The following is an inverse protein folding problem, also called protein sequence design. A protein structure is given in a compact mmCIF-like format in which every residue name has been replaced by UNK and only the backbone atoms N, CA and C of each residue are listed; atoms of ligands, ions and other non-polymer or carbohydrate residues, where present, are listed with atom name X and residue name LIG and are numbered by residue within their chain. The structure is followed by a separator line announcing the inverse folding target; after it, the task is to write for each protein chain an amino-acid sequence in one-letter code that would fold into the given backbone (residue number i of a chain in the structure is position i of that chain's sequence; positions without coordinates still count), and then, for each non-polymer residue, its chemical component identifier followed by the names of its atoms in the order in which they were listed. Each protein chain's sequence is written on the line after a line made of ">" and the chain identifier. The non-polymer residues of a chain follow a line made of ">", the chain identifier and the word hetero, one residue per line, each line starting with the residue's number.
data_IF_506750957501
#
_entry.id   IF_506750957501
#
_cell.length_a   1.000
_cell.length_b   1.000
_cell.length_c   1.000
_cell.angle_alpha   90.00
_cell.angle_beta   90.00
_cell.angle_gamma   90.00
#
_symmetry.space_group_name_H-M   'P 1'
#
loop_
_entity.id
_entity.type
_entity.pdbx_description
1 polymer ?
#
# COMPACT_ATOMS: atom_id res chain seq x y z
N UNK A 1 0.30 25.83 -1.26
CA UNK A 1 -0.03 26.38 -0.20
C UNK A 1 -1.35 26.27 -0.60
N UNK A 2 -2.21 26.67 -1.67
CA UNK A 2 -3.53 26.66 -2.06
C UNK A 2 -4.27 25.58 -1.72
N UNK A 3 -3.36 24.42 -2.23
CA UNK A 3 -4.49 22.75 -1.71
C UNK A 3 -4.57 22.81 -0.59
N UNK A 4 -3.26 23.04 0.64
CA UNK A 4 -3.59 22.83 2.14
C UNK A 4 -4.55 23.44 2.43
N UNK A 5 -4.62 24.36 2.09
CA UNK A 5 -5.87 25.09 2.65
C UNK A 5 -7.22 24.56 1.94
N UNK A 6 -7.89 24.24 0.54
CA UNK A 6 -8.99 23.20 0.60
C UNK A 6 -8.72 22.17 1.07
N UNK A 7 -7.94 21.48 1.19
CA UNK A 7 -7.81 20.13 2.19
C UNK A 7 -8.42 20.33 3.34
N UNK A 8 -7.98 21.44 4.11
CA UNK A 8 -8.20 21.95 5.26
C UNK A 8 -9.67 22.01 5.68
N UNK A 9 -10.16 23.11 4.31
CA UNK A 9 -11.84 23.22 4.78
C UNK A 9 -12.51 22.11 4.10
N UNK A 10 -12.08 21.21 3.99
CA UNK A 10 -12.95 20.15 3.58
C UNK A 10 -12.59 18.87 4.79
N UNK A 11 -12.09 19.14 6.01
CA UNK A 11 -11.67 18.17 7.31
C UNK A 11 -11.02 17.36 6.90
N UNK A 12 -9.75 16.96 6.13
CA UNK A 12 -8.66 15.95 5.66
C UNK A 12 -7.90 16.13 7.02
N UNK A 13 -7.84 14.55 7.50
CA UNK A 13 -6.87 15.00 9.07
C UNK A 13 -5.52 14.59 8.10
N UNK A 14 -4.70 14.38 7.32
CA UNK A 14 -3.97 13.44 7.37
C UNK A 14 -3.04 13.53 5.87
N UNK A 15 -2.25 14.19 5.83
CA UNK A 15 -1.55 13.81 4.69
C UNK A 15 -0.49 13.54 4.65
N UNK A 16 0.12 11.96 3.80
CA UNK A 16 1.61 11.57 3.87
C UNK A 16 1.93 11.52 2.68
N UNK A 17 3.50 12.70 2.76
CA UNK A 17 4.26 12.83 1.70
C UNK A 17 4.49 11.31 1.08
N UNK A 18 4.36 11.38 -0.21
CA UNK A 18 5.00 9.79 -0.76
C UNK A 18 5.25 10.08 -1.95
N UNK A 19 5.86 9.34 -3.08
CA UNK A 19 6.11 9.08 -4.58
C UNK A 19 7.48 8.53 -4.80
N UNK A 20 8.47 9.20 -5.12
CA UNK A 20 9.96 8.51 -5.53
C UNK A 20 10.15 9.04 -4.22
N UNK A 21 10.63 10.17 -4.08
CA UNK A 21 11.42 10.62 -2.40
C UNK A 21 11.13 11.95 -2.38
N UNK A 22 10.16 12.68 -1.53
CA UNK A 22 9.83 13.84 -1.60
C UNK A 22 10.54 14.70 -0.72
N UNK A 23 11.89 14.61 -0.60
CA UNK A 23 12.40 15.39 -0.38
C UNK A 23 13.75 16.17 -1.61
N UNK A 24 13.53 15.29 -2.69
CA UNK A 24 13.93 15.65 -4.32
C UNK A 24 13.61 17.07 -4.66
N UNK A 25 12.06 17.21 -4.15
CA UNK A 25 11.80 18.40 -4.49
C UNK A 25 12.00 19.78 -3.50
N UNK A 26 12.02 20.73 -3.77
CA UNK A 26 13.40 21.74 -3.62
C UNK A 26 12.68 22.70 -2.02
N UNK A 27 11.18 22.56 -2.15
CA UNK A 27 10.43 23.38 -1.33
C UNK A 27 9.31 22.21 -0.39
N UNK A 28 9.86 20.90 -0.07
CA UNK A 28 9.14 19.96 0.70
C UNK A 28 8.98 20.31 1.96
N UNK A 29 10.17 21.07 2.85
CA UNK A 29 9.58 21.55 4.17
C UNK A 29 8.11 22.25 3.98
N UNK A 30 8.60 23.29 2.82
CA UNK A 30 7.41 24.44 3.08
C UNK A 30 5.81 23.81 2.54
N UNK A 31 5.69 22.44 2.17
CA UNK A 31 4.83 21.63 1.47
C UNK A 31 4.41 21.06 3.11
N UNK A 32 5.19 20.63 3.84
CA UNK A 32 4.52 20.31 5.47
C UNK A 32 4.55 20.76 6.12
N UNK A 33 4.84 22.45 6.26
CA UNK A 33 4.51 23.29 7.21
C UNK A 33 3.02 24.07 6.91
N UNK A 34 2.52 23.98 5.53
CA UNK A 34 1.66 24.54 4.70
C UNK A 34 0.39 23.35 5.17
N UNK A 35 0.81 21.81 5.04
CA UNK A 35 -0.29 20.96 5.60
C UNK A 35 -0.68 21.13 7.51
N UNK A 36 0.61 21.11 7.90
CA UNK A 36 0.40 21.47 9.32
C UNK A 36 -0.27 23.07 9.85
N UNK A 37 -0.09 23.76 8.84
CA UNK A 37 -0.98 25.25 9.26
C UNK A 37 -2.20 25.20 8.96
N UNK A 38 -2.59 24.25 8.49
CA UNK A 38 -3.85 24.02 8.35
C UNK A 38 -4.37 22.70 8.81
N UNK A 39 -4.25 22.53 10.48
CA UNK A 39 -4.22 22.02 11.35
C UNK A 39 -4.44 20.10 10.73
N UNK A 40 -3.53 19.88 9.81
CA UNK A 40 -3.16 18.49 9.20
C UNK A 40 -1.99 17.31 10.01
N UNK A 41 -2.37 16.30 9.86
CA UNK A 41 -1.19 15.66 10.69
C UNK A 41 -0.57 15.27 9.33
N UNK A 42 1.10 16.13 9.40
CA UNK A 42 1.96 15.65 8.25
C UNK A 42 2.67 14.23 8.68
N UNK A 43 2.91 13.00 7.54
CA UNK A 43 3.72 12.13 7.23
C UNK A 43 4.50 11.97 6.46
N UNK A 44 5.64 11.45 6.33
CA UNK A 44 6.43 10.94 5.19
C UNK A 44 6.77 9.10 5.22
N UNK A 45 6.94 9.26 3.36
CA UNK A 45 6.94 7.41 3.17
C UNK A 45 8.56 7.87 2.63
N UNK A 46 9.89 6.97 2.44
CA UNK A 46 10.81 6.81 2.06
C UNK A 46 11.20 5.68 1.85
N UNK A 47 12.48 5.84 0.95
CA UNK A 47 13.16 4.31 0.91
C UNK A 47 14.14 4.46 2.14
N UNK A 48 14.57 5.83 2.78
CA UNK A 48 15.78 6.28 3.33
C UNK A 48 17.00 6.58 3.14
N UNK A 49 17.21 6.89 1.41
CA UNK A 49 18.42 7.06 0.62
C UNK A 49 18.72 8.37 0.87
N UNK A 50 20.04 8.73 1.70
CA UNK A 50 20.47 10.23 1.80
C UNK A 50 19.43 10.86 3.04
N UNK A 51 18.10 10.21 3.08
CA UNK A 51 17.51 10.68 4.53
C UNK A 51 18.04 10.70 5.76
N UNK A 52 19.67 11.34 6.41
CA UNK A 52 19.96 11.38 7.35
C UNK A 52 19.70 12.38 8.59
N UNK A 53 20.73 12.56 9.85
CA UNK A 53 20.32 13.47 11.21
C UNK A 53 19.72 14.51 10.84
N UNK A 54 20.01 15.73 9.43
CA UNK A 54 20.13 16.37 8.87
C UNK A 54 19.04 17.08 8.68
N UNK A 55 17.62 15.77 7.77
CA UNK A 55 17.07 15.86 6.84
C UNK A 55 15.86 15.78 8.27
N UNK A 56 16.13 14.43 9.18
CA UNK A 56 15.21 14.10 9.62
C UNK A 56 14.61 15.23 10.93
N UNK A 57 15.85 15.77 11.10
CA UNK A 57 15.81 17.40 12.17
C UNK A 57 14.75 18.37 11.38
N UNK A 58 14.88 18.90 9.92
CA UNK A 58 14.18 19.94 9.30
C UNK A 58 13.12 19.12 9.48
N UNK A 59 12.52 17.96 8.84
CA UNK A 59 11.26 17.00 8.68
C UNK A 59 10.77 17.69 10.31
N UNK A 60 11.21 17.13 11.03
CA UNK A 60 10.17 17.16 12.61
C UNK A 60 10.37 18.77 12.86
N UNK A 61 11.25 20.01 12.32
CA UNK A 61 10.98 21.40 13.01
C UNK A 61 10.20 22.08 11.96
N UNK A 62 9.95 21.44 10.88
CA UNK A 62 8.89 21.84 9.85
C UNK A 62 7.69 20.72 10.50
N UNK A 63 7.69 20.03 11.16
CA UNK A 63 5.92 19.23 11.87
C UNK A 63 5.78 18.02 11.42
N UNK A 64 6.57 17.35 10.48
CA UNK A 64 6.38 15.85 10.36
C UNK A 64 6.24 15.29 12.01
N UNK A 65 4.94 14.50 11.75
CA UNK A 65 4.18 13.64 13.14
C UNK A 65 5.34 11.98 13.22
N UNK A 66 5.33 12.04 11.49
CA UNK A 66 6.26 10.49 11.70
C UNK A 66 6.79 10.26 10.53
N UNK A 67 7.88 9.02 10.09
CA UNK A 67 8.29 8.49 8.98
C UNK A 67 7.88 7.20 9.37
N UNK A 68 7.68 6.95 7.73
CA UNK A 68 7.57 4.91 7.64
C UNK A 68 8.47 5.26 6.38
N UNK A 69 9.75 3.85 6.83
CA UNK A 69 10.94 3.69 5.88
C UNK A 69 10.61 2.63 5.64
N UNK A 70 10.60 2.42 4.35
CA UNK A 70 10.03 1.06 3.56
C UNK A 70 11.62 0.36 3.83
N UNK A 71 11.00 -1.31 4.58
CA UNK A 71 12.35 -2.30 4.51
C UNK A 71 11.13 -3.67 3.62
N UNK A 72 11.92 -4.30 2.64
CA UNK A 72 11.38 -4.87 1.92
C UNK A 72 12.03 -6.27 2.52
N UNK A 73 12.86 -6.77 3.59
CA UNK A 73 13.32 -7.56 3.02
C UNK A 73 14.44 -7.69 4.68
N UNK A 74 15.30 -8.88 4.38
CA UNK A 74 16.81 -8.90 5.10
C UNK A 74 17.85 -7.97 4.05
N UNK A 75 18.88 -7.87 4.63
CA UNK A 75 19.88 -7.05 3.64
C UNK A 75 19.95 -7.01 2.63
N UNK A 76 20.45 -8.57 2.15
CA UNK A 76 20.46 -9.05 0.71
C UNK A 76 19.20 -8.87 -0.20
N UNK A 77 18.08 -9.38 0.55
CA UNK A 77 16.79 -9.47 -0.43
C UNK A 77 16.41 -7.78 -0.65
N UNK A 78 16.83 -7.10 0.38
CA UNK A 78 16.04 -5.76 0.86
C UNK A 78 17.07 -5.03 -0.55
N UNK A 79 18.04 -5.23 -0.60
CA UNK A 79 18.92 -4.73 -1.59
C UNK A 79 18.85 -4.93 -3.06
N UNK A 80 18.45 -6.28 -3.23
CA UNK A 80 18.09 -7.24 -4.14
C UNK A 80 17.04 -6.29 -4.85
N UNK A 81 15.52 -6.30 -3.85
CA UNK A 81 14.60 -5.65 -4.47
C UNK A 81 14.52 -3.99 -4.78
N UNK A 82 14.96 -3.43 -4.01
CA UNK A 82 15.47 -1.86 -4.25
C UNK A 82 16.00 -1.69 -4.89
N UNK A 83 17.53 -2.56 -6.16
CA UNK A 83 17.96 -2.52 -6.83
C UNK A 83 19.27 -1.65 -6.51
N UNK A 84 19.87 -1.28 -4.97
CA UNK A 84 20.49 -0.50 -4.85
C UNK A 84 21.23 -1.47 -3.68
N UNK A 85 22.60 -1.31 -4.21
CA UNK A 85 23.67 -1.67 -2.74
C UNK A 85 23.48 -0.57 -1.45
N UNK A 86 23.73 -1.75 -0.20
CA UNK A 86 23.39 -0.64 0.65
C UNK A 86 22.28 0.02 1.00
N UNK A 87 21.25 -0.12 0.60
CA UNK A 87 19.93 0.70 0.65
C UNK A 87 19.70 -0.34 2.27
N UNK A 88 19.40 -1.27 2.61
CA UNK A 88 19.22 -2.09 3.68
C UNK A 88 19.83 -1.06 4.84
N UNK A 89 20.88 -0.74 4.89
CA UNK A 89 21.96 0.05 5.82
C UNK A 89 21.46 0.99 5.70
N UNK A 90 20.77 2.19 4.49
CA UNK A 90 20.26 3.29 4.85
C UNK A 90 19.25 3.86 5.23
N UNK A 91 18.45 2.41 4.97
CA UNK A 91 16.73 3.04 5.35
C UNK A 91 16.79 2.17 7.05
N UNK A 92 17.96 1.59 7.94
CA UNK A 92 18.18 1.27 9.21
C UNK A 92 18.57 2.37 9.79
N UNK A 93 19.61 3.40 8.83
CA UNK A 93 19.97 4.43 9.62
C UNK A 93 18.74 5.78 9.56
N UNK A 94 18.38 5.94 8.90
CA UNK A 94 17.22 6.91 8.88
C UNK A 94 16.20 6.10 9.73
N UNK A 95 15.87 5.34 10.38
CA UNK A 95 14.77 4.82 11.52
C UNK A 95 15.75 5.74 12.59
N UNK A 96 16.59 4.99 12.39
CA UNK A 96 17.43 5.70 13.95
C UNK A 96 17.58 7.49 13.76
N UNK A 97 18.05 7.74 12.45
CA UNK A 97 17.91 9.11 12.37
C UNK A 97 16.51 10.12 13.05
N UNK A 98 15.48 9.40 12.56
CA UNK A 98 14.10 9.94 12.78
C UNK A 98 13.83 10.11 14.38
N UNK A 99 13.98 8.92 15.02
CA UNK A 99 14.29 8.57 16.39
C UNK A 99 14.93 9.52 16.79
N UNK A 100 15.92 9.80 16.86
CA UNK A 100 17.12 10.82 17.38
C UNK A 100 16.10 12.37 17.28
N UNK A 101 15.53 12.42 16.10
CA UNK A 101 15.00 13.91 15.73
C UNK A 101 14.03 13.81 16.69
N UNK A 102 13.62 13.03 17.16
CA UNK A 102 11.90 12.66 17.97
C UNK A 102 10.60 12.61 17.53
N UNK A 103 10.97 12.50 16.28
CA UNK A 103 9.66 11.47 15.12
C UNK A 103 9.47 10.04 15.58
N UNK A 104 8.00 9.62 15.14
CA UNK A 104 7.89 8.16 15.53
C UNK A 104 8.14 7.81 14.13
N UNK A 105 9.36 6.94 14.15
CA UNK A 105 9.07 5.69 12.88
C UNK A 105 8.44 4.74 12.76
N UNK A 106 8.24 4.06 11.56
CA UNK A 106 7.35 3.36 11.22
C UNK A 106 7.92 2.62 9.99
N UNK A 107 7.72 0.89 9.59
CA UNK A 107 7.94 0.44 9.11
C UNK A 107 6.91 0.23 7.03
N UNK A 108 6.94 0.37 6.22
CA UNK A 108 6.13 0.03 5.28
C UNK A 108 7.11 -1.49 4.02
N UNK A 109 6.64 -2.56 4.06
CA UNK A 109 7.11 -3.64 3.64
C UNK A 109 6.00 -4.25 2.42
N UNK A 110 6.76 -4.31 1.70
CA UNK A 110 6.05 -4.98 0.06
C UNK A 110 6.18 -6.74 0.30
N UNK A 111 5.50 -6.96 0.96
CA UNK A 111 4.95 -8.42 1.14
C UNK A 111 5.15 -9.11 -0.61
N UNK A 112 6.34 -10.31 -0.52
CA UNK A 112 6.56 -11.10 -2.03
C UNK A 112 7.13 -12.46 -1.77
N UNK A 113 7.36 -13.09 -3.03
CA UNK A 113 7.93 -14.05 -2.63
C UNK A 113 9.08 -14.55 -2.12
N UNK A 114 10.16 -13.85 -2.41
CA UNK A 114 11.34 -13.48 -2.12
C UNK A 114 11.48 -12.91 -0.41
N UNK A 115 10.63 -12.34 0.20
CA UNK A 115 10.59 -11.85 1.38
C UNK A 115 9.80 -12.40 2.56
N UNK A 116 8.45 -13.26 1.98
CA UNK A 116 7.76 -14.26 2.56
C UNK A 116 8.43 -14.75 4.00
N UNK A 117 9.49 -15.88 3.16
CA UNK A 117 10.44 -16.71 4.20
C UNK A 117 10.69 -16.21 5.24
N UNK A 118 11.28 -14.76 4.77
CA UNK A 118 12.32 -14.21 6.24
C UNK A 118 11.74 -13.07 7.26
N UNK A 119 10.10 -13.31 7.25
CA UNK A 119 9.21 -12.66 7.97
C UNK A 119 9.73 -12.75 9.49
N UNK A 120 9.76 -13.69 10.08
CA UNK A 120 10.59 -14.12 11.27
C UNK A 120 11.54 -13.58 11.47
N UNK A 121 12.72 -13.43 10.95
CA UNK A 121 14.18 -13.23 10.72
C UNK A 121 14.05 -11.12 10.57
N UNK A 122 13.50 -10.95 9.83
CA UNK A 122 13.16 -9.28 9.76
C UNK A 122 12.75 -8.74 10.92
N UNK A 123 11.68 -9.48 11.69
CA UNK A 123 10.83 -9.04 12.67
C UNK A 123 12.21 -9.10 14.09
N UNK A 124 13.48 -10.32 14.50
CA UNK A 124 14.30 -10.39 14.79
C UNK A 124 15.30 -9.02 14.84
N UNK A 125 15.35 -8.45 13.82
CA UNK A 125 16.24 -7.40 13.31
C UNK A 125 15.48 -6.02 13.36
N UNK A 126 14.67 -5.90 13.20
CA UNK A 126 13.95 -4.29 12.91
C UNK A 126 12.80 -4.07 14.31
N UNK A 127 12.49 -4.90 14.93
CA UNK A 127 11.50 -4.84 16.09
C UNK A 127 12.57 -4.10 17.13
N UNK A 128 13.65 -4.56 17.69
CA UNK A 128 14.49 -3.53 18.32
C UNK A 128 15.12 -2.54 18.17
N UNK A 129 14.90 -2.00 16.34
CA UNK A 129 15.24 -0.44 16.32
C UNK A 129 14.29 0.18 17.48
N UNK A 130 12.80 -0.19 18.00
CA UNK A 130 11.99 0.63 18.68
C UNK A 130 11.28 1.60 17.67
N UNK A 131 10.61 0.80 16.56
CA UNK A 131 9.69 1.30 15.40
C UNK A 131 8.28 1.22 16.39
N UNK A 132 7.25 2.20 16.07
CA UNK A 132 6.18 2.06 16.73
C UNK A 132 5.02 1.64 15.59
N UNK A 133 5.39 1.49 14.60
CA UNK A 133 4.30 0.46 13.70
C UNK A 133 4.73 0.15 12.24
N UNK A 134 4.02 -0.79 12.25
CA UNK A 134 4.86 -1.40 10.71
C UNK A 134 3.36 -1.94 9.45
N UNK A 135 3.50 -1.63 8.60
CA UNK A 135 2.34 -2.01 7.45
C UNK A 135 2.96 -3.11 6.54
N UNK A 136 2.39 -4.02 6.38
CA UNK A 136 3.01 -5.00 4.91
C UNK A 136 1.53 -4.50 3.75
N UNK A 137 2.30 -4.38 2.93
CA UNK A 137 1.00 -3.66 1.52
C UNK A 137 1.79 -5.00 0.08
N UNK A 138 0.47 -6.26 -0.26
CA UNK A 138 1.41 -6.90 -1.45
C UNK A 138 1.97 -6.59 -2.43
N UNK A 139 2.52 -7.00 -3.02
CA UNK A 139 3.58 -6.78 -4.02
C UNK A 139 2.94 -7.29 -5.23
N UNK A 140 2.29 -5.96 -6.14
CA UNK A 140 1.29 -6.08 -7.02
C UNK A 140 2.21 -5.79 -8.47
N UNK A 141 1.78 -6.64 -9.63
CA UNK A 141 2.61 -6.27 -10.92
C UNK A 141 2.53 -5.31 -11.69
N UNK A 142 2.98 -3.89 -11.13
CA UNK A 142 3.25 -2.72 -11.78
C UNK A 142 4.52 -2.47 -11.38
N UNK A 143 4.90 -1.40 -12.26
CA UNK A 143 6.04 -0.17 -12.50
C UNK A 143 7.18 -1.37 -12.95
N UNK A 144 8.19 -1.31 -11.41
CA UNK A 144 9.29 -2.48 -11.48
C UNK A 144 9.23 -3.67 -11.52
N UNK A 145 8.25 -3.93 -10.75
CA UNK A 145 7.34 -5.24 -10.61
C UNK A 145 6.54 -6.19 -11.48
N UNK A 146 6.44 -5.02 -13.11
CA UNK A 146 5.21 -5.54 -13.82
C UNK A 146 5.60 -7.07 -14.53
N UNK A 147 6.80 -7.36 -14.84
CA UNK A 147 7.15 -8.15 -15.91
C UNK A 147 8.16 -9.34 -14.87
N UNK A 148 7.98 -9.05 -13.53
CA UNK A 148 9.01 -9.60 -12.89
C UNK A 148 7.89 -11.27 -11.85
N UNK A 149 7.59 -11.81 -12.48
CA UNK A 149 6.77 -12.87 -11.87
C UNK A 149 7.35 -13.51 -10.45
N UNK A 150 9.11 -14.05 -10.79
CA UNK A 150 9.52 -14.11 -9.16
C UNK A 150 9.12 -13.70 -7.92
N UNK A 151 8.76 -12.43 -8.07
CA UNK A 151 8.18 -11.41 -7.24
C UNK A 151 7.21 -11.65 -7.04
N UNK A 152 6.35 -11.90 -7.69
CA UNK A 152 5.05 -12.03 -7.29
C UNK A 152 3.80 -13.02 -6.87
N UNK A 153 3.62 -13.23 -5.58
CA UNK A 153 3.11 -14.24 -4.69
C UNK A 153 1.95 -14.72 -5.25
N UNK A 154 1.28 -15.92 -5.08
CA UNK A 154 0.49 -16.55 -6.16
C UNK A 154 -0.46 -16.46 -4.92
N UNK A 155 -2.13 -16.01 -5.23
CA UNK A 155 -2.82 -16.13 -4.87
C UNK A 155 -3.36 -17.37 -3.34
N UNK A 156 -2.64 -19.12 -4.16
CA UNK A 156 -3.08 -19.62 -3.21
C UNK A 156 -1.84 -19.69 -1.44
N UNK A 157 -0.62 -19.01 -1.73
CA UNK A 157 0.48 -18.73 -1.09
C UNK A 157 -0.35 -17.60 0.19
N UNK A 158 -1.66 -17.21 0.43
CA UNK A 158 -1.48 -16.62 0.89
C UNK A 158 -2.34 -17.33 2.56
N UNK A 159 -2.43 -18.28 2.02
CA UNK A 159 -2.42 -19.62 2.82
C UNK A 159 -1.09 -19.56 3.71
N UNK A 160 -0.18 -19.44 3.33
CA UNK A 160 1.09 -19.28 4.35
C UNK A 160 1.74 -17.99 4.57
N UNK A 161 0.75 -17.46 3.99
CA UNK A 161 1.45 -15.54 4.67
C UNK A 161 1.45 -15.15 5.81
N UNK A 162 -0.73 -15.50 5.77
CA UNK A 162 -1.81 -15.26 6.84
C UNK A 162 -0.97 -15.13 8.33
N UNK A 163 -0.65 -16.96 8.15
CA UNK A 163 -0.36 -17.66 9.52
C UNK A 163 1.33 -16.79 9.83
N UNK A 164 2.42 -16.75 8.93
CA UNK A 164 3.81 -16.04 9.20
C UNK A 164 3.63 -14.78 9.96
N UNK A 165 2.69 -13.77 8.88
CA UNK A 165 1.99 -12.33 9.29
C UNK A 165 1.61 -12.21 11.30
N UNK A 166 1.13 -13.20 10.80
CA UNK A 166 0.20 -13.53 12.96
C UNK A 166 1.07 -13.99 13.27
N UNK A 167 1.99 -14.36 13.61
CA UNK A 167 3.33 -15.02 14.22
C UNK A 167 4.16 -13.73 14.57
N UNK A 168 4.32 -13.23 13.48
CA UNK A 168 4.96 -11.45 13.60
C UNK A 168 4.24 -10.59 14.30
N UNK A 169 2.77 -10.31 14.46
CA UNK A 169 1.75 -9.31 14.71
C UNK A 169 2.06 -9.87 16.30
N UNK A 170 1.87 -11.02 16.79
CA UNK A 170 1.85 -11.42 18.26
C UNK A 170 3.62 -10.99 18.84
N UNK A 171 4.45 -10.90 18.01
CA UNK A 171 5.83 -10.81 18.32
C UNK A 171 6.03 -9.05 18.19
N UNK A 172 4.89 -8.63 17.68
CA UNK A 172 5.48 -6.78 17.54
C UNK A 172 4.59 -5.97 18.36
N UNK A 173 3.52 -7.01 18.88
CA UNK A 173 2.88 -6.46 20.40
C UNK A 173 4.12 -6.01 21.40
N UNK A 174 4.62 -7.17 21.96
CA UNK A 174 5.79 -6.95 22.79
C UNK A 174 6.51 -6.05 23.22
N UNK A 175 6.98 -5.70 21.31
CA UNK A 175 7.63 -4.43 21.21
C UNK A 175 7.03 -3.01 21.24
N UNK A 176 5.80 -3.35 21.33
CA UNK A 176 4.55 -1.66 21.26
C UNK A 176 4.91 -1.52 20.24
N UNK A 177 4.97 -2.34 18.94
CA UNK A 177 4.77 -1.80 17.32
C UNK A 177 3.37 -2.25 17.02
N UNK A 178 2.92 -1.20 16.24
CA UNK A 178 1.38 -1.57 15.92
C UNK A 178 1.45 -2.63 14.77
N UNK A 179 1.20 -3.16 14.14
CA UNK A 179 1.62 -4.28 12.88
C UNK A 179 0.20 -4.52 11.92
N UNK A 180 -0.02 -3.68 10.72
CA UNK A 180 -1.07 -3.76 10.20
C UNK A 180 -1.30 -4.37 9.06
N UNK A 181 -1.89 -4.93 7.99
CA UNK A 181 -1.94 -5.49 6.72
C UNK A 181 -2.64 -4.27 5.80
N UNK A 182 -2.25 -4.03 4.99
CA UNK A 182 -3.04 -2.95 3.71
C UNK A 182 -4.19 -3.46 2.94
N UNK A 183 -4.37 -2.39 2.57
CA UNK A 183 -5.67 -2.46 1.79
C UNK A 183 -5.74 -3.24 0.99
N UNK A 184 -4.69 -4.20 0.18
CA UNK A 184 -4.13 -4.98 -0.99
C UNK A 184 -3.89 -6.53 -0.77
N UNK A 185 -4.21 -6.91 1.05
CA UNK A 185 -3.51 -8.19 1.38
C UNK A 185 -5.04 -8.72 1.94
N UNK A 186 -5.70 -9.67 2.38
CA UNK A 186 -7.10 -9.67 3.19
C UNK A 186 -8.10 -10.84 3.18
N UNK A 187 -9.09 -10.37 3.84
CA UNK A 187 -9.99 -10.41 3.22
C UNK A 187 -10.98 -12.16 3.68
N UNK A 188 -11.53 -11.81 4.97
CA UNK A 188 -12.46 -12.78 5.45
C UNK A 188 -11.68 -14.58 5.69
N UNK A 189 -10.55 -14.24 6.08
CA UNK A 189 -9.76 -14.98 6.93
C UNK A 189 -9.40 -15.51 8.38
N UNK A 190 -9.03 -16.43 9.24
CA UNK A 190 -9.27 -16.32 9.99
C UNK A 190 -8.35 -15.34 11.04
N UNK A 191 -7.43 -15.19 10.57
CA UNK A 191 -6.33 -14.15 11.09
C UNK A 191 -6.77 -12.55 10.86
N UNK A 192 -8.38 -12.43 9.86
CA UNK A 192 -7.77 -11.09 9.06
C UNK A 192 -8.17 -9.78 10.99
N UNK A 193 -9.02 -9.99 11.40
CA UNK A 193 -9.24 -9.02 12.60
C UNK A 193 -8.39 -8.91 13.58
N UNK A 194 -6.98 -9.56 13.84
CA UNK A 194 -5.93 -9.23 14.40
C UNK A 194 -5.63 -8.77 13.61
N UNK A 195 -4.99 -8.60 12.26
CA UNK A 195 -4.28 -7.80 11.44
C UNK A 195 -4.83 -6.09 10.67
N UNK A 196 -5.91 -6.61 10.94
CA UNK A 196 -7.01 -5.52 10.48
C UNK A 196 -7.75 -5.05 11.52
N UNK A 197 -6.82 -4.54 12.55
CA UNK A 197 -7.09 -3.51 13.89
C UNK A 197 -8.60 -4.07 14.30
N UNK A 198 -9.43 -5.16 14.68
CA UNK A 198 -10.08 -5.82 14.95
C UNK A 198 -11.92 -6.11 14.64
N UNK A 199 -11.56 -6.06 13.16
CA UNK A 199 -12.51 -6.20 11.77
C UNK A 199 -12.45 -6.66 10.40
N UNK A 200 -13.32 -6.97 9.61
CA UNK A 200 -13.09 -7.20 7.90
C UNK A 200 -12.73 -6.23 7.49
N UNK A 201 -12.42 -6.45 5.73
CA UNK A 201 -12.43 -5.71 4.84
C UNK A 201 -14.02 -5.27 4.70
N UNK A 202 -14.28 -3.60 4.57
CA UNK A 202 -16.17 -3.00 4.39
C UNK A 202 -15.49 -2.43 3.14
N UNK A 203 -15.12 -3.11 2.29
CA UNK A 203 -14.96 -2.38 1.19
C UNK A 203 -14.07 -1.34 0.90
N UNK A 204 -13.95 -1.00 -0.76
CA UNK A 204 -12.58 0.11 -0.63
C UNK A 204 -13.34 1.47 -0.72
N UNK A 205 -12.16 2.15 0.18
CA UNK A 205 -12.51 3.50 0.82
C UNK A 205 -11.67 4.53 -0.55
N UNK A 206 -11.43 4.17 -2.06
CA UNK A 206 -10.44 5.07 -2.72
C UNK A 206 -11.81 6.07 -2.83
N UNK A 207 -11.47 7.24 -3.20
CA UNK A 207 -12.21 7.83 -3.68
C UNK A 207 -14.01 9.10 -2.38
N UNK A 208 -13.69 8.31 -1.63
CA UNK A 208 -14.57 8.60 -0.73
C UNK A 208 -13.92 8.76 0.82
N UNK A 209 -12.86 8.77 1.31
CA UNK A 209 -12.03 8.85 2.44
C UNK A 209 -10.72 8.94 2.05
N UNK A 210 -9.93 8.68 1.04
CA UNK A 210 -8.55 8.62 0.50
C UNK A 210 -8.42 9.52 -1.35
N UNK A 211 -8.02 10.28 -1.45
CA UNK A 211 -7.40 10.70 -2.77
C UNK A 211 -5.91 10.79 -3.07
N UNK A 212 -5.15 10.38 -3.99
CA UNK A 212 -3.88 10.39 -4.66
C UNK A 212 -4.08 11.85 -5.70
N UNK A 213 -3.37 12.85 -4.85
CA UNK A 213 -2.91 13.71 -6.02
C UNK A 213 -1.09 13.43 -6.46
N UNK A 214 -0.63 13.37 -7.95
CA UNK A 214 0.07 13.33 -8.86
C UNK A 214 0.97 14.83 -8.43
N UNK A 215 2.31 14.43 -9.05
CA UNK A 215 3.33 15.57 -9.16
C UNK A 215 2.50 16.81 -9.79
N UNK A 216 1.77 16.26 -11.24
CA UNK A 216 1.53 16.71 -12.40
C UNK A 216 -0.05 17.50 -12.18
N UNK A 217 -0.61 17.61 -10.66
CA UNK A 217 -1.77 18.20 -10.48
C UNK A 217 -2.89 17.23 -10.34
N UNK A 218 -2.61 15.99 -10.83
CA UNK A 218 -4.08 14.88 -11.71
C UNK A 218 -4.56 13.82 -9.87
N UNK A 219 -6.04 14.46 -9.70
CA UNK A 219 -6.46 13.64 -8.70
C UNK A 219 -6.93 12.34 -9.14
N UNK A 220 -6.64 11.44 -8.24
CA UNK A 220 -7.05 9.98 -8.56
C UNK A 220 -7.58 9.49 -6.89
N UNK A 221 -8.24 8.36 -7.68
CA UNK A 221 -9.35 7.93 -6.09
C UNK A 221 -8.09 7.19 -5.11
N UNK A 222 -6.81 6.91 -5.38
CA UNK A 222 -5.99 6.47 -4.58
C UNK A 222 -4.53 6.97 -4.95
N UNK A 223 -3.78 6.60 -4.13
CA UNK A 223 -2.14 7.11 -4.14
C UNK A 223 -1.46 6.03 -5.29
N UNK A 224 -2.20 4.79 -5.44
CA UNK A 224 -1.96 3.23 -5.95
C UNK A 224 -2.74 3.46 -7.08
N UNK A 225 -3.66 3.80 -7.31
CA UNK A 225 -4.06 3.51 -8.79
C UNK A 225 -3.57 4.27 -9.88
N UNK A 226 -3.67 3.92 -11.41
CA UNK A 226 -3.29 4.80 -12.54
C UNK A 226 -4.08 5.97 -12.49
N UNK A 227 -3.91 7.13 -13.26
CA UNK A 227 -4.93 8.10 -13.19
C UNK A 227 -5.74 7.66 -14.20
N UNK A 228 -5.00 7.05 -15.36
CA UNK A 228 -6.78 6.63 -16.47
C UNK A 228 -6.68 5.25 -15.91
N UNK A 229 -8.73 5.14 -15.95
CA UNK A 229 -9.27 5.46 -15.75
C UNK A 229 -9.99 6.07 -14.49
N UNK A 230 -9.19 6.07 -13.39
CA UNK A 230 -9.22 6.80 -12.02
C UNK A 230 -9.08 7.68 -11.29
N UNK A 231 -9.28 8.87 -12.29
CA UNK A 231 -8.66 10.22 -12.29
C UNK A 231 -8.72 11.12 -13.58
N UNK A 232 -9.65 11.96 -13.10
CA UNK A 232 -10.38 12.86 -14.54
C UNK A 232 -10.49 14.21 -14.37
N UNK A 233 -10.03 14.76 -13.22
CA UNK A 233 -9.63 16.52 -12.92
C UNK A 233 -8.24 16.53 -12.58
N UNK A 234 -7.48 17.94 -12.83
CA UNK A 234 -6.47 18.12 -12.14
C UNK A 234 -6.69 19.15 -11.26
N UNK A 235 -6.30 19.56 -10.11
CA UNK A 235 -6.29 20.54 -8.75
C UNK A 235 -5.58 22.14 -9.44
N UNK A 236 -4.51 21.80 -10.19
CA UNK A 236 -4.39 23.08 -10.70
C UNK A 236 -5.32 24.05 -11.60
N UNK A 237 -6.60 23.10 -12.11
CA UNK A 237 -7.66 24.21 -12.90
C UNK A 237 -8.69 23.85 -11.64
N UNK A 238 -9.36 23.04 -11.45
CA UNK A 238 -10.32 22.76 -10.86
C UNK A 238 -10.15 22.64 -9.17
N UNK A 239 -10.67 23.75 -8.54
CA UNK A 239 -10.99 23.59 -6.90
C UNK A 239 -11.52 22.20 -6.64
N UNK A 240 -10.62 21.52 -5.74
CA UNK A 240 -10.87 20.25 -5.12
C UNK A 240 -12.77 20.00 -4.57
N UNK A 241 -12.86 21.04 -3.52
CA UNK A 241 -14.35 20.81 -3.67
C UNK A 241 -15.07 20.53 -5.05
N UNK A 242 -15.13 21.14 -5.50
CA UNK A 242 -15.98 20.67 -7.06
C UNK A 242 -15.04 19.22 -7.31
N UNK A 243 -14.01 18.91 -8.03
CA UNK A 243 -13.65 17.92 -8.29
C UNK A 243 -14.48 16.67 -7.13
N UNK A 244 -14.62 16.49 -5.78
CA UNK A 244 -14.98 15.48 -5.23
C UNK A 244 -16.55 15.51 -5.48
N UNK A 245 -17.76 16.39 -6.18
CA UNK A 245 -18.81 16.62 -6.14
C UNK A 245 -19.23 16.08 -7.76
N UNK A 246 -18.13 16.07 -8.66
CA UNK A 246 -18.57 15.75 -9.96
C UNK A 246 -17.97 14.39 -10.93
N UNK A 247 -16.46 14.11 -10.08
CA UNK A 247 -15.23 13.36 -10.81
C UNK A 247 -16.40 11.62 -10.70
N UNK A 248 -16.83 11.57 -11.87
CA UNK A 248 -17.10 10.16 -12.06
C UNK A 248 -16.14 9.12 -12.21
N UNK A 249 -14.62 9.44 -12.33
CA UNK A 249 -13.73 8.42 -12.07
C UNK A 249 -13.38 7.95 -10.40
N UNK A 250 -13.87 9.22 -9.52
CA UNK A 250 -13.76 8.87 -7.91
C UNK A 250 -14.95 7.96 -7.67
N UNK A 251 -16.27 8.52 -8.26
CA UNK A 251 -17.48 7.40 -8.23
C UNK A 251 -17.43 5.71 -8.72
N UNK A 252 -16.63 5.92 -9.89
CA UNK A 252 -16.19 4.71 -10.53
C UNK A 252 -15.53 3.40 -9.22
N UNK A 253 -15.08 4.20 -7.89
CA UNK A 253 -14.21 3.32 -7.24
C UNK A 253 -14.97 2.84 -5.91
N UNK A 254 -15.84 4.37 -5.28
CA UNK A 254 -16.86 3.76 -4.11
C UNK A 254 -17.65 3.71 -4.45
N UNK A 255 -18.66 3.76 -6.04
CA UNK A 255 -19.56 3.76 -5.85
C UNK A 255 -19.91 2.41 -6.27
N UNK A 256 -19.25 1.22 -6.21
CA UNK A 256 -19.21 -0.05 -6.65
C UNK A 256 -19.94 -0.96 -5.95
N UNK A 257 -21.02 -1.65 -7.10
CA UNK A 257 -21.57 -2.63 -5.98
C UNK A 257 -21.36 -4.36 -6.83
N UNK A 258 -22.45 -4.90 -6.36
CA UNK A 258 -22.38 -6.79 -6.86
C UNK A 258 -22.38 -7.05 -7.85
N UNK A 259 -23.09 -5.93 -9.06
CA UNK A 259 -22.97 -5.90 -10.19
C UNK A 259 -21.75 -5.82 -11.36
N UNK A 260 -20.99 -5.21 -10.13
CA UNK A 260 -19.23 -5.03 -10.77
C UNK A 260 -18.66 -6.23 -10.45
N UNK A 261 -19.16 -7.35 -10.07
CA UNK A 261 -18.20 -8.67 -9.56
C UNK A 261 -18.16 -9.34 -10.70
N UNK A 262 -17.10 -9.99 -10.86
CA UNK A 262 -17.30 -11.47 -11.76
C UNK A 262 -16.48 -12.45 -11.21
N UNK A 263 -16.20 -13.55 -11.73
CA UNK A 263 -15.70 -14.72 -11.35
C UNK A 263 -15.94 -15.44 -9.76
N UNK A 264 -15.17 -15.74 -8.91
CA UNK A 264 -15.00 -15.88 -7.63
C UNK A 264 -15.92 -15.25 -7.14
N UNK A 265 -15.80 -13.88 -6.96
CA UNK A 265 -16.06 -12.82 -6.15
C UNK A 265 -17.84 -12.33 -6.64
N UNK A 266 -18.12 -12.63 -7.60
CA UNK A 266 -19.50 -12.79 -7.81
C UNK A 266 -20.50 -13.25 -7.12
N UNK A 267 -20.05 -14.88 -7.21
CA UNK A 267 -21.04 -15.83 -6.27
C UNK A 267 -20.56 -15.73 -4.97
N UNK A 268 -19.89 -15.18 -4.10
CA UNK A 268 -19.06 -15.20 -2.70
C UNK A 268 -20.37 -14.75 -2.10
N UNK A 269 -20.22 -14.96 -0.43
CA UNK A 269 -21.15 -15.10 0.42
C UNK A 269 -21.05 -13.55 0.85
N UNK A 270 -19.47 -13.00 1.09
CA UNK A 270 -19.60 -11.64 1.39
C UNK A 270 -19.47 -10.60 0.01
N UNK A 271 -19.88 -10.68 -1.06
CA UNK A 271 -19.91 -9.86 -2.44
C UNK A 271 -20.32 -8.71 -1.70
N UNK A 272 -21.39 -8.47 -1.22
CA UNK A 272 -22.10 -7.08 -0.83
C UNK A 272 -21.28 -6.00 0.04
N UNK A 273 -20.89 -6.67 0.78
CA UNK A 273 -19.83 -6.11 1.81
C UNK A 273 -18.42 -5.78 1.16
N UNK A 274 -17.78 -7.04 0.58
CA UNK A 274 -16.51 -6.58 0.36
C UNK A 274 -16.22 -6.31 -1.04
N UNK A 275 -17.44 -6.33 -2.12
CA UNK A 275 -17.36 -5.84 -3.13
C UNK A 275 -16.34 -6.46 -3.96
N UNK A 276 -15.23 -7.36 -4.18
CA UNK A 276 -14.45 -7.54 -4.59
C UNK A 276 -13.02 -7.19 -4.24
N UNK A 277 -12.81 -6.46 -3.12
CA UNK A 277 -11.65 -6.41 -2.34
C UNK A 277 -10.78 -4.75 -3.08
N UNK A 278 -9.54 -5.12 -2.78
CA UNK A 278 -8.71 -3.66 -3.40
C UNK A 278 -8.81 -3.69 -4.94
N UNK A 279 -9.29 -2.61 -5.62
CA UNK A 279 -9.76 -2.06 -6.69
C UNK A 279 -8.41 -2.01 -7.38
N UNK A 280 -7.22 -1.24 -6.92
CA UNK A 280 -6.00 -1.18 -7.37
C UNK A 280 -5.55 -2.63 -7.71
N UNK A 281 -5.34 -3.60 -6.78
CA UNK A 281 -4.97 -5.09 -7.44
C UNK A 281 -5.69 -5.75 -8.35
N UNK A 282 -7.04 -5.75 -8.03
CA UNK A 282 -7.84 -6.46 -9.39
C UNK A 282 -7.44 -6.00 -10.44
N UNK A 283 -7.65 -4.45 -10.83
CA UNK A 283 -7.56 -3.26 -12.02
C UNK A 283 -6.01 -4.09 -12.43
N UNK A 284 -4.91 -3.80 -11.53
CA UNK A 284 -3.61 -4.34 -12.04
C UNK A 284 -3.27 -5.44 -12.67
N UNK A 285 -4.19 -6.57 -12.22
CA UNK A 285 -4.09 -7.92 -12.82
C UNK A 285 -4.54 -8.27 -13.93
N UNK A 286 -5.94 -7.53 -13.75
CA UNK A 286 -7.36 -7.88 -14.96
C UNK A 286 -7.77 -6.82 -15.98
N UNK A 287 -7.23 -5.68 -15.74
CA UNK A 287 -7.66 -4.51 -16.28
C UNK A 287 -9.00 -4.12 -16.05
N UNK A 288 -9.90 -4.86 -15.13
CA UNK A 288 -11.08 -4.51 -14.83
C UNK A 288 -10.96 -4.76 -12.67
N UNK A 289 -11.61 -4.15 -12.26
CA UNK A 289 -11.86 -4.19 -10.93
C UNK A 289 -12.94 -5.73 -10.38
N UNK A 290 -12.95 -6.03 -9.25
CA UNK A 290 -14.16 -6.87 -9.07
C UNK A 290 -14.30 -7.99 -9.06
N UNK A 291 -12.54 -8.45 -9.03
CA UNK A 291 -12.74 -9.96 -8.77
C UNK A 291 -11.11 -10.27 -7.97
N UNK A 292 -11.08 -10.24 -7.03
CA UNK A 292 -9.87 -10.43 -6.10
C UNK A 292 -9.12 -11.33 -5.71
N UNK A 293 -8.01 -12.02 -6.15
CA UNK A 293 -7.24 -13.29 -6.12
C UNK A 293 -7.09 -13.31 -4.68
N UNK A 294 -5.90 -12.19 -4.34
CA UNK A 294 -5.40 -12.61 -2.86
C UNK A 294 -6.24 -12.43 -1.68
N UNK A 295 -7.45 -13.35 -1.37
CA UNK A 295 -8.79 -13.19 -0.74
C UNK A 295 -8.35 -14.73 0.53
N UNK A 296 -8.51 -14.59 1.73
CA UNK A 296 -7.76 -15.69 2.05
C UNK A 296 -8.66 -16.45 2.00
N UNK A 297 -9.92 -16.16 2.43
CA UNK A 297 -11.40 -16.87 2.08
C UNK A 297 -11.39 -17.56 1.02
N UNK A 298 -11.52 -17.11 -0.05
CA UNK A 298 -11.32 -17.68 -1.50
C UNK A 298 -10.05 -18.85 -1.48
N UNK A 299 -8.91 -18.85 -1.42
CA UNK A 299 -8.18 -19.62 -1.04
C UNK A 299 -8.27 -20.75 0.12
N UNK A 300 -9.21 -20.43 1.12
CA UNK A 300 -9.60 -21.30 1.85
C UNK A 300 -10.87 -22.48 1.03
N UNK A 301 -11.37 -21.96 0.44
CA UNK A 301 -13.00 -22.36 -0.09
C UNK A 301 -12.12 -23.58 -1.37
N UNK A 302 -11.47 -22.59 -2.49
CA UNK A 302 -10.73 -23.58 -3.46
C UNK A 302 -9.71 -24.97 -2.72
N UNK A 303 -9.07 -24.82 -1.69
CA UNK A 303 -8.55 -25.91 -0.74
C UNK A 303 -9.15 -26.44 -0.74
N UNK A 304 -10.19 -26.19 -0.02
CA UNK A 304 -11.23 -27.64 0.38
C UNK A 304 -12.08 -28.32 -0.67
N UNK A 305 -12.18 -27.77 -1.89
CA UNK A 305 -12.38 -28.30 -3.19
C UNK A 305 -11.33 -29.15 -3.83
N UNK A 306 -10.48 -29.08 -3.18
CA UNK A 306 -8.72 -29.52 -3.79
C UNK A 306 -8.62 -28.58 -4.97
N UNK A 307 -8.67 -27.56 -4.98
CA UNK A 307 -8.35 -26.71 -6.42
C UNK A 307 -7.45 -25.25 -5.74
N UNK A 308 -6.70 -25.16 -6.21
CA UNK A 308 -5.68 -23.40 -6.52
C UNK A 308 -5.81 -22.78 -7.13
N UNK A 309 -5.52 -21.58 -6.87
CA UNK A 309 -5.64 -20.41 -8.36
C UNK A 309 -3.88 -19.88 -8.72
N UNK A 310 -3.63 -20.30 -9.65
CA UNK A 310 -2.21 -19.51 -10.48
C UNK A 310 -2.55 -18.30 -11.25
N UNK A 311 -1.98 -17.24 -10.93
CA UNK A 311 -1.28 -16.42 -11.79
C UNK A 311 -0.43 -16.77 -12.83
N UNK A 312 -0.66 -16.45 -14.46
CA UNK A 312 -0.02 -16.19 -15.17
C UNK A 312 0.20 -15.33 -15.81
N UNK A 313 1.75 -14.81 -16.34
CA UNK A 313 1.56 -13.71 -17.14
C UNK A 313 1.23 -13.78 -18.60
N UNK A 314 0.88 -13.47 -19.45
CA UNK A 314 0.23 -13.29 -20.69
C UNK A 314 1.01 -12.51 -21.34
N UNK A 315 1.11 -10.95 -21.37
CA UNK A 315 1.85 -10.04 -22.01
C UNK A 315 2.60 -9.05 -21.09
N UNK A 316 3.86 -8.80 -21.64
CA UNK A 316 4.92 -7.68 -21.14
C UNK A 316 4.24 -6.24 -20.92
N UNK A 317 4.59 -5.58 -19.85
CA UNK A 317 4.47 -4.04 -20.01
C UNK A 317 4.55 -3.49 -21.20
N UNK A 318 4.16 -2.73 -21.80
CA UNK A 318 3.93 -1.35 -22.64
C UNK A 318 5.34 -0.33 -22.57
N UNK A 319 5.87 -0.32 -21.09
CA UNK A 319 6.38 0.88 -20.61
C UNK A 319 5.91 1.96 -20.39
N UNK A 320 4.82 2.14 -19.87
CA UNK A 320 3.83 3.39 -19.60
C UNK A 320 4.34 3.26 -18.18
N UNK A 321 3.38 5.14 -17.63
CA UNK A 321 3.52 5.17 -16.02
C UNK A 321 2.18 4.38 -15.39
N UNK A 322 2.91 3.76 -14.43
CA UNK A 322 1.51 2.95 -13.74
C UNK A 322 1.40 1.59 -15.02
N UNK A 323 2.44 1.36 -15.74
CA UNK A 323 1.92 -0.07 -16.82
C UNK A 323 2.27 -1.01 -15.78
N UNK A 324 1.50 -1.93 -16.56
CA UNK A 324 1.43 -3.47 -16.05
C UNK A 324 1.65 -4.55 -16.92
N UNK A 325 1.97 -5.60 -16.56
CA UNK A 325 1.88 -6.96 -17.46
C UNK A 325 0.20 -7.16 -17.66
N UNK A 326 -0.10 -7.65 -18.60
CA UNK A 326 -1.74 -8.95 -18.97
C UNK A 326 -1.24 -9.83 -17.75
N UNK A 327 -2.21 -10.48 -17.11
CA UNK A 327 -2.39 -11.57 -16.26
C UNK A 327 -3.63 -12.59 -15.98
N UNK A 328 -3.39 -13.55 -16.39
CA UNK A 328 -4.67 -14.76 -16.45
C UNK A 328 -4.42 -15.47 -14.93
N UNK A 329 -5.84 -15.88 -14.50
CA UNK A 329 -5.81 -16.32 -13.57
C UNK A 329 -6.30 -18.26 -13.42
N UNK A 330 -5.37 -19.16 -13.74
CA UNK A 330 -5.69 -20.03 -14.04
C UNK A 330 -6.02 -21.45 -12.46
N UNK A 331 -6.88 -22.14 -12.81
CA UNK A 331 -7.68 -22.61 -11.06
C UNK A 331 -7.00 -24.03 -11.89
N UNK A 332 -6.59 -24.95 -10.91
CA UNK A 332 -5.76 -26.09 -11.30
C UNK A 332 -5.82 -27.16 -9.92
N UNK A 333 -5.64 -27.76 -10.24
CA UNK A 333 -6.03 -28.99 -9.06
C UNK A 333 -4.95 -28.58 -7.65
N UNK A 334 -4.87 -28.75 -6.45
CA UNK A 334 -4.29 -28.40 -5.40
C UNK A 334 -3.02 -29.35 -5.27
N UNK A 335 -2.56 -29.95 -6.17
CA UNK A 335 -0.75 -30.56 -6.20
C UNK A 335 0.28 -30.44 -4.98
#
# INVERSE_FOLDING_TARGET
>A
VDLAEQLGELGVREVPLIGGESYLRHDWLEVIEAVVANNMRCSLVTGGRSFGPERARAAVAAGVSSVSVSIDGVRETHDLLRAVPGSFNAAVAAVKAVHKAGAAATLNTQLNRENLPELAEMGEQLLPLGISGWQFQLTTPMGRAADRERLILQPYQVLEAFPRLEALWKRAKSFRCTMMIANNLGYFGPFEANLRAGGHWLGCLGGRFSLGVQSDGTIKACSSLPANPFGDHNIRTTPLKQILQESAALESVWGRGTDDLWGFCAECYYADVCRGGCVWTAHTLFGRPGNMPYCHHRAIELRSQGKRERLVAKAPAKGESFDRGEWELILEPWE
#
